data_IF_122885960084
#
_entry.id   IF_122885960084
#
_cell.length_a   1.000
_cell.length_b   1.000
_cell.length_c   1.000
_cell.angle_alpha   90.00
_cell.angle_beta   90.00
_cell.angle_gamma   90.00
#
_symmetry.space_group_name_H-M   'P 1'
#
loop_
_entity.id
_entity.type
_entity.pdbx_description
1 polymer ?
#
# COMPACT_ATOMS: atom_id res chain seq x y z
N UNK A 1 -17.35 -8.80 8.60
CA UNK A 1 -15.61 -8.20 8.31
C UNK A 1 -15.93 -7.05 8.67
N UNK A 2 -15.11 -7.44 9.89
CA UNK A 2 -14.94 -6.03 11.20
C UNK A 2 -14.09 -5.61 10.21
N UNK A 3 -13.91 -4.16 9.46
CA UNK A 3 -12.42 -3.53 9.55
C UNK A 3 -12.24 -2.03 10.83
N UNK A 4 -11.16 -2.80 11.16
CA UNK A 4 -10.92 -1.52 12.30
C UNK A 4 -9.80 -0.90 11.47
N UNK A 5 -9.42 0.51 11.83
CA UNK A 5 -8.58 1.66 11.56
C UNK A 5 -7.26 1.36 12.23
N UNK A 6 -6.72 1.14 11.43
CA UNK A 6 -4.73 0.83 11.63
C UNK A 6 -4.24 1.71 11.33
N UNK A 7 -3.60 2.31 12.27
CA UNK A 7 -2.46 3.47 11.90
C UNK A 7 -1.58 3.12 10.84
N UNK A 8 -0.92 3.97 9.61
CA UNK A 8 -0.12 3.32 8.43
C UNK A 8 1.30 4.37 8.98
N UNK A 9 1.94 2.92 9.39
CA UNK A 9 3.32 3.15 10.15
C UNK A 9 4.46 1.74 9.73
N UNK A 10 5.47 1.87 9.83
CA UNK A 10 6.40 1.23 8.95
C UNK A 10 5.92 -0.59 9.68
N UNK A 11 5.72 -0.46 11.02
CA UNK A 11 5.31 -1.77 11.50
C UNK A 11 4.08 -2.06 11.09
N UNK A 12 3.29 -1.83 11.27
CA UNK A 12 2.36 -2.06 10.18
C UNK A 12 2.23 -2.86 8.51
N UNK A 13 2.57 -2.05 8.03
CA UNK A 13 3.68 -2.70 6.90
C UNK A 13 4.02 -3.65 6.49
N UNK A 14 4.51 -3.98 7.89
CA UNK A 14 5.73 -5.38 7.30
C UNK A 14 5.13 -5.99 8.13
N UNK A 15 3.99 -5.89 8.86
CA UNK A 15 3.52 -7.19 9.66
C UNK A 15 2.14 -7.78 8.52
N UNK A 16 1.37 -6.93 7.62
CA UNK A 16 0.94 -6.98 6.47
C UNK A 16 1.82 -8.13 5.30
N UNK A 17 0.98 -9.14 4.89
CA UNK A 17 1.71 -9.96 4.24
C UNK A 17 1.49 -9.47 2.40
N UNK A 18 0.27 -7.94 2.33
CA UNK A 18 0.15 -7.26 1.15
C UNK A 18 -0.63 -6.24 1.90
N UNK A 19 -0.80 -5.54 0.55
CA UNK A 19 -1.66 -3.97 0.74
C UNK A 19 -2.31 -3.90 -0.42
N UNK A 20 -3.47 -3.88 -0.36
CA UNK A 20 -4.77 -3.54 -1.37
C UNK A 20 -5.18 -1.78 -1.45
N UNK A 21 -4.69 -1.50 -2.55
CA UNK A 21 -5.39 -0.10 -2.20
C UNK A 21 -6.56 -0.26 -3.35
N UNK A 22 -7.63 0.31 -2.18
CA UNK A 22 -9.09 -0.10 -2.90
C UNK A 22 -9.27 1.45 -2.81
N UNK A 23 -8.82 2.62 -2.51
CA UNK A 23 -9.24 3.95 -2.91
C UNK A 23 -8.13 4.44 -2.85
N UNK A 24 -7.61 5.31 -4.27
CA UNK A 24 -6.86 6.39 -4.32
C UNK A 24 -6.95 7.55 -3.24
N UNK A 25 -6.51 8.02 -2.48
CA UNK A 25 -6.84 9.10 -1.56
C UNK A 25 -5.65 10.11 -1.83
N UNK A 26 -5.03 11.14 -2.48
CA UNK A 26 -4.09 11.85 -2.14
C UNK A 26 -3.24 12.10 -0.95
N UNK A 27 -4.03 11.69 0.11
CA UNK A 27 -3.51 11.94 1.46
C UNK A 27 -2.71 10.43 1.99
N UNK A 28 -2.78 10.22 1.31
CA UNK A 28 -1.11 8.80 1.18
C UNK A 28 -0.11 9.42 0.75
N UNK A 29 0.83 9.08 1.31
CA UNK A 29 2.80 8.66 1.00
C UNK A 29 2.12 7.43 0.19
N UNK A 30 1.90 7.28 -1.11
CA UNK A 30 2.22 5.79 -1.79
C UNK A 30 4.04 5.99 -2.24
N UNK A 31 4.43 6.48 -2.01
CA UNK A 31 6.37 6.28 -1.69
C UNK A 31 6.60 5.63 -0.34
N UNK A 32 6.29 6.54 0.33
CA UNK A 32 6.38 5.43 1.89
C UNK A 32 5.33 4.40 1.73
N UNK A 33 4.40 3.98 1.45
CA UNK A 33 4.01 2.67 0.93
C UNK A 33 4.83 1.59 0.02
N UNK A 34 5.23 1.59 -0.54
CA UNK A 34 6.03 1.50 -1.83
C UNK A 34 7.68 0.74 -1.19
N UNK A 35 7.97 1.62 -0.33
CA UNK A 35 9.41 1.38 0.47
C UNK A 35 9.05 0.34 1.56
N UNK A 36 8.28 0.12 2.31
CA UNK A 36 7.58 -0.78 3.19
C UNK A 36 6.60 -1.61 3.10
N UNK A 37 5.73 -2.10 2.30
CA UNK A 37 4.93 -3.09 2.01
C UNK A 37 6.02 -3.94 1.17
N UNK A 38 5.48 -5.39 1.31
CA UNK A 38 6.02 -5.97 0.47
C UNK A 38 5.66 -6.67 -0.83
N UNK A 39 4.36 -6.44 -1.00
CA UNK A 39 3.61 -6.26 -1.65
C UNK A 39 2.44 -5.58 -2.26
N UNK A 40 2.14 -4.95 -3.49
CA UNK A 40 0.76 -3.64 -3.25
C UNK A 40 -0.08 -4.81 -4.27
N UNK A 41 -1.23 -4.78 -4.19
CA UNK A 41 -2.20 -5.04 -5.04
C UNK A 41 -3.05 -3.82 -5.59
N UNK A 42 -2.71 -2.91 -6.93
CA UNK A 42 -3.39 -1.86 -6.62
C UNK A 42 -4.17 -1.83 -8.08
N UNK A 43 -5.62 -1.73 -7.61
CA UNK A 43 -6.87 -1.81 -8.40
C UNK A 43 -6.94 -0.63 -8.89
N UNK A 44 -6.86 0.50 -8.31
CA UNK A 44 -7.04 2.20 -8.43
C UNK A 44 -6.11 3.41 -9.11
N UNK A 45 -4.50 2.00 -9.93
CA UNK A 45 -3.54 2.93 -10.58
C UNK A 45 -2.79 4.10 -9.36
N UNK A 46 -2.64 3.74 -8.23
CA UNK A 46 -2.31 5.08 -7.44
C UNK A 46 -0.97 5.13 -7.07
N UNK A 47 -0.22 3.81 -7.62
CA UNK A 47 1.35 3.70 -7.32
C UNK A 47 1.90 3.97 -8.72
N UNK A 48 0.98 4.18 -9.96
CA UNK A 48 1.78 4.31 -10.88
C UNK A 48 2.78 5.35 -10.43
N UNK A 49 4.22 4.70 -11.17
CA UNK A 49 5.27 5.46 -11.13
C UNK A 49 5.86 5.50 -10.06
N UNK A 50 5.58 5.02 -9.59
CA UNK A 50 6.22 5.12 -7.87
C UNK A 50 7.13 3.60 -8.08
N UNK A 51 8.16 4.22 -7.12
CA UNK A 51 8.99 2.99 -7.12
C UNK A 51 9.36 2.68 -5.59
N UNK A 52 9.73 1.21 -5.51
CA UNK A 52 10.08 0.73 -3.79
C UNK A 52 10.42 -0.12 -3.97
N UNK A 53 10.68 -0.84 -2.98
CA UNK A 53 11.20 -2.31 -2.93
C UNK A 53 10.49 -3.52 -2.54
N UNK A 54 9.09 -3.13 -2.57
CA UNK A 54 7.97 -4.29 -2.35
C UNK A 54 7.48 -4.26 -4.01
N UNK A 55 7.27 -5.28 -3.96
CA UNK A 55 6.27 -5.83 -5.48
C UNK A 55 5.34 -5.23 -5.78
N UNK A 56 4.75 -4.23 -6.85
CA UNK A 56 3.46 -3.98 -7.15
C UNK A 56 2.62 -4.96 -8.15
N UNK A 57 1.57 -4.74 -8.02
CA UNK A 57 0.46 -5.75 -9.06
C UNK A 57 -0.61 -4.36 -9.50
N UNK A 58 -1.04 -4.51 -10.15
CA UNK A 58 -1.82 -3.86 -11.58
C UNK A 58 -2.69 -4.57 -11.72
N UNK A 59 -4.06 -4.31 -11.35
CA UNK A 59 -5.55 -4.48 -12.06
C UNK A 59 -5.86 -3.68 -13.05
#
# INVERSE_FOLDING_TARGET
>A
LDCERVELTTDSLHAADCVVVVTNHAVYDWQFVAENARLVVDTRNAMRGVAGNGRVVWL
#
